data_IF_990988774691
#
_entry.id   IF_990988774691
#
_cell.length_a   1.000
_cell.length_b   1.000
_cell.length_c   1.000
_cell.angle_alpha   90.00
_cell.angle_beta   90.00
_cell.angle_gamma   90.00
#
_symmetry.space_group_name_H-M   'P 1'
#
loop_
_entity.id
_entity.type
_entity.pdbx_description
1 polymer ?
#
# COMPACT_ATOMS: atom_id res chain seq x y z
N UNK A 1 0.28 -26.54 -3.48
CA UNK A 1 0.22 -24.87 -2.87
C UNK A 1 0.01 -24.11 -1.62
N UNK A 2 -0.95 -24.87 -1.24
CA UNK A 2 -0.79 -24.84 0.89
C UNK A 2 0.45 -24.91 1.39
N UNK A 3 1.50 -25.95 0.91
CA UNK A 3 2.22 -25.86 1.40
C UNK A 3 3.55 -24.90 1.54
N UNK A 4 3.48 -24.43 0.49
CA UNK A 4 4.31 -23.07 0.12
C UNK A 4 3.90 -21.74 0.46
N UNK A 5 2.67 -21.83 0.94
CA UNK A 5 1.94 -20.85 1.61
C UNK A 5 2.70 -20.66 3.30
N UNK A 6 2.33 -22.46 3.78
CA UNK A 6 2.65 -22.07 5.12
C UNK A 6 4.05 -22.23 4.87
N UNK A 7 5.22 -22.58 4.37
CA UNK A 7 6.47 -22.86 4.29
C UNK A 7 6.73 -21.29 4.12
N UNK A 8 6.22 -20.41 3.56
CA UNK A 8 6.80 -18.34 3.41
C UNK A 8 6.36 -18.21 5.06
N UNK A 9 6.03 -18.27 5.94
CA UNK A 9 4.94 -17.87 7.09
C UNK A 9 5.75 -18.75 8.35
N UNK A 10 6.18 -19.93 7.80
CA UNK A 10 7.40 -20.50 8.71
C UNK A 10 8.64 -19.77 8.69
N UNK A 11 9.10 -19.13 7.56
CA UNK A 11 10.40 -18.62 7.07
C UNK A 11 10.17 -17.08 6.87
N UNK A 12 9.68 -16.40 7.44
CA UNK A 12 9.41 -14.78 7.65
C UNK A 12 11.16 -14.50 8.36
N UNK A 13 11.40 -15.14 9.00
CA UNK A 13 12.90 -14.83 9.12
C UNK A 13 14.39 -14.87 8.72
N UNK A 14 13.88 -16.41 7.94
CA UNK A 14 15.05 -16.68 7.14
C UNK A 14 15.29 -16.02 5.70
N UNK A 15 16.44 -14.92 5.99
CA UNK A 15 17.18 -14.57 4.25
C UNK A 15 17.78 -15.24 3.35
N UNK A 16 18.33 -16.72 4.36
CA UNK A 16 19.36 -17.91 3.35
C UNK A 16 18.66 -18.74 2.36
N UNK A 17 19.44 -18.90 1.28
CA UNK A 17 18.77 -20.20 0.25
C UNK A 17 17.88 -19.54 -0.48
N UNK A 18 17.22 -19.87 -1.68
CA UNK A 18 16.56 -19.50 -2.70
C UNK A 18 15.60 -20.36 -2.53
N UNK A 19 14.25 -19.58 -3.36
CA UNK A 19 12.75 -19.85 -3.10
C UNK A 19 13.10 -19.81 -4.96
N UNK A 20 12.51 -20.95 -5.36
CA UNK A 20 11.60 -21.08 -6.87
C UNK A 20 10.72 -20.85 -7.06
N UNK A 21 10.00 -19.85 -8.29
CA UNK A 21 8.77 -19.06 -8.58
C UNK A 21 7.47 -19.75 -7.74
N UNK A 22 7.62 -21.31 -8.38
CA UNK A 22 6.45 -22.40 -7.56
C UNK A 22 6.17 -21.57 -6.19
N UNK A 23 7.15 -21.77 -5.30
CA UNK A 23 6.85 -21.47 -3.62
C UNK A 23 6.90 -20.31 -3.49
N UNK A 24 7.48 -19.39 -4.44
CA UNK A 24 7.05 -17.37 -3.81
C UNK A 24 5.87 -17.17 -4.31
N UNK A 25 5.12 -16.91 -5.35
CA UNK A 25 4.14 -16.67 -6.43
C UNK A 25 2.94 -16.84 -5.03
N UNK A 26 2.21 -18.36 -4.95
CA UNK A 26 1.73 -18.58 -4.01
C UNK A 26 1.24 -17.99 -2.40
N UNK A 27 2.70 -17.97 -1.97
CA UNK A 27 2.87 -16.88 -0.52
C UNK A 27 2.64 -15.58 -1.29
N UNK A 28 3.31 -14.80 -1.79
CA UNK A 28 3.50 -13.54 -2.20
C UNK A 28 2.00 -12.80 -3.00
N UNK A 29 0.93 -13.64 -3.67
CA UNK A 29 -0.34 -13.58 -3.28
C UNK A 29 -1.14 -13.37 -2.37
N UNK A 30 -1.17 -14.54 -1.79
CA UNK A 30 -1.91 -14.66 -0.09
C UNK A 30 -1.39 -13.52 0.32
N UNK A 31 -0.20 -12.86 0.60
CA UNK A 31 0.09 -12.07 1.44
C UNK A 31 -0.22 -10.32 0.93
N UNK A 32 -0.31 -10.45 -0.44
CA UNK A 32 -0.70 -9.38 -0.89
C UNK A 32 -2.96 -9.27 -0.93
N UNK A 33 -3.50 -10.27 -1.03
CA UNK A 33 -4.82 -10.26 -0.66
C UNK A 33 -5.46 -9.78 0.64
N UNK A 34 -4.11 -10.55 1.85
CA UNK A 34 -4.34 -10.04 3.27
C UNK A 34 -3.82 -9.01 3.26
N UNK A 35 -2.87 -8.04 2.60
CA UNK A 35 -2.95 -7.21 3.06
C UNK A 35 -3.95 -5.62 2.46
N UNK A 36 -4.65 -6.34 0.92
CA UNK A 36 -5.84 -5.63 0.53
C UNK A 36 -6.81 -5.72 1.47
N UNK A 37 -7.23 -6.85 2.12
CA UNK A 37 -8.33 -6.72 3.15
C UNK A 37 -8.17 -6.42 4.28
N UNK A 38 -6.63 -6.21 4.56
CA UNK A 38 -6.08 -5.49 5.68
C UNK A 38 -6.34 -3.89 5.81
N UNK A 39 -6.13 -3.19 4.35
CA UNK A 39 -6.52 -1.57 4.10
C UNK A 39 -7.89 -1.55 3.75
N UNK A 40 -8.87 -2.59 3.66
CA UNK A 40 -10.25 -2.31 3.03
C UNK A 40 -11.02 -2.60 4.58
N UNK A 41 -10.38 -3.07 5.15
CA UNK A 41 -10.98 -3.11 7.05
C UNK A 41 -10.67 -1.79 7.46
N UNK A 42 -9.55 -1.36 7.27
CA UNK A 42 -9.26 -0.04 7.65
C UNK A 42 -9.98 1.07 6.97
N UNK A 43 -10.61 1.06 5.76
CA UNK A 43 -11.29 2.00 5.47
C UNK A 43 -12.60 2.02 6.25
N UNK A 44 -12.97 1.27 6.78
CA UNK A 44 -14.69 0.71 7.31
C UNK A 44 -14.47 2.08 8.75
N UNK A 45 -13.70 2.11 9.77
CA UNK A 45 -13.55 3.22 10.37
C UNK A 45 -14.17 5.09 9.89
N UNK A 46 -12.93 4.81 9.18
CA UNK A 46 -12.70 5.77 8.11
C UNK A 46 -14.17 6.55 7.21
N UNK A 47 -14.57 5.56 6.92
CA UNK A 47 -16.46 5.64 6.12
C UNK A 47 -17.42 6.32 7.33
N UNK A 48 -17.14 5.43 8.74
CA UNK A 48 -18.13 5.65 9.64
C UNK A 48 -17.99 7.18 10.12
N UNK A 49 -16.70 7.38 10.06
CA UNK A 49 -16.41 8.85 10.80
C UNK A 49 -16.75 9.81 9.53
N UNK A 50 -16.65 9.85 8.66
CA UNK A 50 -17.40 10.66 7.06
C UNK A 50 -18.72 10.64 7.01
N UNK A 51 -19.01 9.81 7.24
CA UNK A 51 -20.65 9.87 7.38
C UNK A 51 -21.35 10.33 8.59
N UNK A 52 -20.82 10.16 9.70
CA UNK A 52 -21.15 10.42 11.12
C UNK A 52 -20.79 12.14 11.07
N UNK A 53 -19.67 12.37 10.45
CA UNK A 53 -19.57 14.41 10.45
C UNK A 53 -20.70 14.52 9.39
N UNK A 54 -20.77 14.23 8.24
CA UNK A 54 -21.87 14.37 7.44
C UNK A 54 -23.38 14.78 8.17
N UNK A 55 -23.45 13.44 8.24
CA UNK A 55 -24.96 13.75 9.21
C UNK A 55 -25.08 14.81 10.50
N UNK A 56 -23.84 14.80 11.15
CA UNK A 56 -24.00 15.93 12.62
C UNK A 56 -24.13 17.45 11.53
N UNK A 57 -23.17 17.64 11.06
CA UNK A 57 -23.72 18.52 9.86
C UNK A 57 -24.43 19.51 9.42
N UNK A 58 -25.25 18.33 8.60
CA UNK A 58 -26.51 18.39 8.17
C UNK A 58 -27.65 18.59 9.10
N UNK A 59 -27.35 18.04 10.74
CA UNK A 59 -28.25 18.34 11.57
C UNK A 59 -27.99 19.72 12.15
N UNK A 60 -27.05 20.61 12.50
CA UNK A 60 -26.39 21.62 12.53
C UNK A 60 -26.70 22.83 11.09
N UNK A 61 -26.99 22.32 10.07
CA UNK A 61 -27.00 23.19 9.04
C UNK A 61 -27.96 23.09 8.48
N UNK A 62 -29.66 22.95 8.59
CA UNK A 62 -30.42 22.31 7.78
C UNK A 62 -31.11 22.95 6.74
N UNK A 63 -30.59 24.11 6.51
CA UNK A 63 -30.45 25.12 5.41
C UNK A 63 -29.90 24.76 4.48
N UNK A 64 -28.33 24.16 4.77
CA UNK A 64 -27.44 23.82 3.93
C UNK A 64 -27.31 22.15 3.09
N UNK A 65 -28.08 21.50 3.77
CA UNK A 65 -27.88 19.84 3.48
C UNK A 65 -29.78 19.23 3.18
N UNK A 66 -29.95 18.66 2.26
CA UNK A 66 -31.00 17.94 2.12
C UNK A 66 -30.72 16.32 2.78
N UNK A 67 -31.70 15.87 3.68
CA UNK A 67 -31.36 14.71 4.45
C UNK A 67 -32.64 13.45 3.58
N UNK A 68 -32.31 12.73 2.72
CA UNK A 68 -33.63 12.13 2.61
C UNK A 68 -33.66 10.43 3.73
N UNK A 69 -34.68 10.09 3.94
CA UNK A 69 -34.43 8.80 5.12
C UNK A 69 -35.85 8.36 4.12
N UNK A 70 -35.62 6.76 4.05
CA UNK A 70 -36.81 5.92 3.56
C UNK A 70 -36.20 3.96 4.02
N UNK A 71 -37.17 3.34 4.03
CA UNK A 71 -36.44 2.34 3.81
C UNK A 71 -35.53 1.47 3.44
N UNK A 72 -34.60 1.21 4.15
CA UNK A 72 -33.11 1.02 3.40
C UNK A 72 -32.20 2.59 2.40
N UNK A 73 -32.77 3.23 2.89
CA UNK A 73 -32.12 4.61 2.37
C UNK A 73 -31.99 5.30 3.05
N UNK A 74 -30.56 6.26 3.39
CA UNK A 74 -30.19 7.05 4.06
C UNK A 74 -29.28 7.33 3.52
N UNK A 75 -29.75 9.27 2.79
CA UNK A 75 -28.43 9.60 1.81
C UNK A 75 -29.05 11.19 2.28
N UNK A 76 -27.39 12.12 2.63
CA UNK A 76 -26.89 13.53 2.49
C UNK A 76 -26.77 14.18 1.63
N UNK A 77 -27.14 14.94 1.09
CA UNK A 77 -26.82 16.03 0.21
C UNK A 77 -26.60 17.14 0.55
N UNK A 78 -25.23 17.79 0.58
CA UNK A 78 -24.80 19.37 1.05
C UNK A 78 -24.75 20.00 0.27
N UNK A 79 -25.43 21.17 0.06
CA UNK A 79 -25.28 22.42 -0.75
C UNK A 79 -24.16 23.16 -0.91
N UNK A 80 -23.55 23.02 0.27
CA UNK A 80 -22.28 24.33 0.69
C UNK A 80 -20.80 23.27 1.22
N UNK A 81 -20.93 22.20 0.09
CA UNK A 81 -19.50 21.37 0.70
C UNK A 81 -18.13 22.06 1.43
N UNK A 82 -18.13 23.53 0.72
CA UNK A 82 -16.85 24.40 1.87
C UNK A 82 -17.12 24.62 2.93
N UNK A 83 -18.15 24.89 3.51
CA UNK A 83 -18.44 24.57 4.79
C UNK A 83 -18.27 23.47 5.82
N UNK A 84 -17.92 22.45 5.68
CA UNK A 84 -17.86 21.17 6.01
C UNK A 84 -16.68 21.35 6.36
N UNK A 85 -16.54 20.49 7.51
CA UNK A 85 -15.11 20.26 8.37
C UNK A 85 -14.43 19.65 7.51
N UNK A 86 -12.86 20.11 7.48
CA UNK A 86 -12.20 18.95 6.55
C UNK A 86 -11.95 17.73 7.22
N UNK A 87 -12.54 16.58 6.88
CA UNK A 87 -12.10 15.29 6.55
C UNK A 87 -10.87 14.88 7.19
N UNK A 88 -10.81 14.19 8.33
CA UNK A 88 -9.50 13.55 8.95
C UNK A 88 -9.21 12.42 8.52
N UNK A 89 -8.22 12.87 7.36
CA UNK A 89 -7.71 11.63 6.40
C UNK A 89 -6.04 11.14 7.15
N UNK A 90 -5.63 11.83 8.53
CA UNK A 90 -4.64 10.90 9.04
C UNK A 90 -4.63 9.70 9.59
N UNK A 91 -5.85 9.05 9.96
CA UNK A 91 -6.02 7.59 10.05
C UNK A 91 -5.65 6.58 9.04
N UNK A 92 -6.33 7.16 8.23
CA UNK A 92 -5.61 6.52 6.66
C UNK A 92 -4.76 6.31 6.53
N UNK A 93 -3.81 7.92 6.32
CA UNK A 93 -2.52 7.54 6.07
C UNK A 93 -1.89 6.82 6.92
N UNK A 94 -1.93 6.70 8.32
CA UNK A 94 -1.19 5.74 9.31
C UNK A 94 -1.79 4.50 8.77
N UNK A 95 -2.90 3.77 8.32
CA UNK A 95 -3.32 2.38 8.03
C UNK A 95 -2.54 1.77 6.80
N UNK A 96 -2.10 3.19 5.70
CA UNK A 96 -1.67 3.01 4.90
C UNK A 96 -0.18 2.28 5.07
N UNK A 97 0.60 3.05 5.86
CA UNK A 97 2.34 3.03 6.00
C UNK A 97 2.18 1.71 6.88
N UNK A 98 1.32 1.41 7.65
CA UNK A 98 1.22 0.44 8.55
C UNK A 98 1.28 -1.07 7.61
N UNK A 99 0.39 -1.01 6.39
CA UNK A 99 0.31 -2.12 5.67
C UNK A 99 1.69 -1.70 4.46
N UNK A 100 2.12 -0.74 4.41
CA UNK A 100 3.50 -0.73 4.01
C UNK A 100 4.62 -1.44 4.41
N UNK A 101 4.41 -1.48 5.85
CA UNK A 101 5.60 -1.95 6.85
C UNK A 101 5.04 -3.36 7.04
N UNK A 102 3.85 -3.62 6.81
CA UNK A 102 3.38 -5.28 6.93
C UNK A 102 3.72 -6.09 5.66
N UNK A 103 3.83 -5.66 4.41
CA UNK A 103 4.30 -6.01 3.51
C UNK A 103 5.71 -6.38 3.29
N UNK A 104 6.25 -5.00 4.22
CA UNK A 104 8.10 -5.39 3.85
C UNK A 104 8.28 -6.56 5.06
N UNK A 105 7.74 -6.67 6.16
CA UNK A 105 7.95 -7.42 7.31
C UNK A 105 7.97 -9.12 6.17
N UNK A 106 6.61 -8.52 5.38
CA UNK A 106 6.14 -10.74 5.08
C UNK A 106 6.61 -10.89 4.05
N UNK A 107 7.12 -9.69 3.30
CA UNK A 107 7.92 -10.32 1.88
C UNK A 107 9.47 -10.21 2.20
N UNK A 108 9.68 -9.71 2.89
CA UNK A 108 11.44 -9.29 2.98
C UNK A 108 11.58 -10.38 2.74
N UNK A 109 12.03 -11.32 3.39
CA UNK A 109 12.83 -12.91 3.63
C UNK A 109 12.59 -13.98 2.96
N UNK A 110 11.05 -14.02 1.64
CA UNK A 110 10.48 -14.58 0.49
C UNK A 110 11.35 -13.97 -0.83
N UNK A 111 11.13 -12.59 -0.93
CA UNK A 111 11.78 -11.51 -1.94
C UNK A 111 13.51 -12.45 -1.89
N UNK A 112 14.03 -11.67 -0.75
CA UNK A 112 15.15 -12.22 -0.79
C UNK A 112 15.63 -13.14 -1.20
N UNK A 113 15.53 -14.78 -0.73
CA UNK A 113 15.62 -15.89 -1.14
C UNK A 113 14.97 -15.93 -3.38
N UNK A 114 14.11 -15.38 -3.49
CA UNK A 114 13.41 -15.36 -4.45
C UNK A 114 14.59 -14.20 -5.56
N UNK A 115 15.51 -13.39 -5.26
CA UNK A 115 16.36 -12.69 -5.77
C UNK A 115 17.57 -13.47 -5.99
N UNK A 116 17.74 -14.10 -4.32
CA UNK A 116 18.81 -15.05 -4.65
C UNK A 116 19.07 -16.49 -5.78
N UNK A 117 17.55 -16.73 -5.91
CA UNK A 117 17.74 -17.80 -6.79
C UNK A 117 17.73 -17.34 -8.28
N UNK A 118 17.70 -15.91 -8.76
CA UNK A 118 18.26 -15.13 -9.90
C UNK A 118 19.93 -15.12 -9.82
N UNK A 119 20.51 -15.32 -8.78
CA UNK A 119 21.87 -15.11 -8.34
C UNK A 119 21.93 -13.26 -8.11
N UNK A 120 20.68 -12.41 -7.83
CA UNK A 120 21.13 -11.47 -7.22
C UNK A 120 20.93 -11.08 -5.89
N UNK A 121 20.99 -10.04 -5.47
CA UNK A 121 21.38 -9.42 -3.85
C UNK A 121 19.71 -9.25 -3.52
N UNK A 122 19.73 -9.36 -2.06
CA UNK A 122 18.32 -9.36 -1.52
C UNK A 122 17.93 -7.41 -1.98
N UNK A 123 18.92 -6.62 -1.60
CA UNK A 123 18.93 -5.42 -1.38
C UNK A 123 17.91 -5.11 -2.63
N UNK A 124 18.13 -5.70 -4.08
CA UNK A 124 17.31 -5.22 -4.98
C UNK A 124 15.66 -5.16 -4.55
N UNK A 125 15.53 -5.58 -3.61
CA UNK A 125 13.82 -5.49 -3.21
C UNK A 125 13.95 -4.09 -2.27
N UNK A 126 14.69 -3.22 -2.01
CA UNK A 126 14.68 -2.57 -1.48
C UNK A 126 13.69 -1.24 -2.08
N UNK A 127 14.40 -0.80 -2.94
CA UNK A 127 13.81 0.37 -3.92
C UNK A 127 12.14 1.05 -3.82
N UNK A 128 11.50 -0.09 -4.17
CA UNK A 128 10.02 0.08 -4.21
C UNK A 128 9.53 1.00 -2.68
N UNK A 129 10.27 0.10 -1.67
CA UNK A 129 9.83 0.42 -0.34
C UNK A 129 10.35 2.24 0.14
N UNK A 130 11.66 2.34 -0.21
CA UNK A 130 11.85 3.40 -0.38
C UNK A 130 11.29 4.65 -0.66
N UNK A 131 10.69 4.78 -1.78
CA UNK A 131 9.85 5.48 -2.91
C UNK A 131 8.69 5.98 -2.36
N UNK A 132 8.09 4.38 -2.10
CA UNK A 132 6.66 4.45 -1.32
C UNK A 132 6.69 4.97 -0.19
N UNK A 133 7.88 5.14 1.00
CA UNK A 133 7.53 5.59 2.21
C UNK A 133 8.02 7.18 2.09
N UNK A 134 8.95 7.13 1.04
CA UNK A 134 8.79 8.73 0.46
C UNK A 134 7.25 9.42 0.60
N UNK A 135 7.05 8.45 -0.74
CA UNK A 135 5.38 9.00 -1.35
C UNK A 135 4.52 9.17 -0.41
N UNK A 136 4.22 8.34 0.59
CA UNK A 136 3.58 8.04 2.05
C UNK A 136 3.28 9.13 3.04
N UNK A 137 4.95 9.90 2.64
CA UNK A 137 5.16 11.28 3.84
C UNK A 137 4.86 12.33 3.35
N UNK A 138 5.47 12.23 2.01
CA UNK A 138 5.41 14.03 1.01
C UNK A 138 3.78 14.06 0.27
N UNK A 139 2.65 13.18 0.44
CA UNK A 139 1.76 12.93 0.27
C UNK A 139 0.73 14.26 0.62
N UNK A 140 0.49 13.89 2.03
CA UNK A 140 -0.28 14.46 2.53
C UNK A 140 0.12 16.11 3.02
N UNK A 141 1.69 16.27 2.82
CA UNK A 141 2.24 17.31 2.50
C UNK A 141 1.93 18.42 1.44
N UNK A 142 1.59 17.44 0.33
CA UNK A 142 1.75 18.06 -0.93
C UNK A 142 0.24 18.26 -1.16
N UNK A 143 -1.27 17.85 -0.47
CA UNK A 143 -2.51 18.02 -0.61
C UNK A 143 -2.93 19.20 0.74
N UNK A 144 -1.85 19.16 1.42
CA UNK A 144 -2.09 20.36 2.87
C UNK A 144 -1.89 21.80 1.99
N UNK A 145 -0.85 21.58 0.99
CA UNK A 145 -0.08 23.10 -0.02
C UNK A 145 -1.42 23.53 -0.93
N UNK A 146 -1.77 22.28 -1.03
CA UNK A 146 -2.74 22.07 -2.44
C UNK A 146 -4.50 23.10 -1.52
N UNK A 147 -4.28 22.97 -0.75
CA UNK A 147 -5.22 23.40 0.10
C UNK A 147 -4.98 24.47 0.04
N UNK A 148 -3.87 25.48 0.65
CA UNK A 148 -3.61 26.46 0.79
C UNK A 148 -3.43 27.64 -0.69
N UNK A 149 -2.65 27.42 -2.01
CA UNK A 149 -3.16 27.83 -2.43
C UNK A 149 -2.30 26.54 -3.79
N UNK A 150 -2.77 26.91 -5.59
CA UNK A 150 -2.28 25.94 -6.32
C UNK A 150 -0.52 26.39 -6.60
N UNK A 151 -0.08 27.66 -6.39
CA UNK A 151 1.24 28.58 -6.32
C UNK A 151 1.89 27.17 -5.57
N UNK A 152 1.51 27.12 -4.49
CA UNK A 152 2.64 26.52 -3.12
C UNK A 152 2.58 25.43 -3.37
N UNK A 153 2.13 24.66 -4.25
CA UNK A 153 1.35 23.41 -4.79
C UNK A 153 2.46 22.57 -5.66
N UNK A 154 2.99 23.63 -6.77
CA UNK A 154 3.02 22.77 -8.00
C UNK A 154 4.86 22.23 -7.29
N UNK A 155 5.05 22.52 -7.20
CA UNK A 155 6.83 22.17 -6.85
C UNK A 155 7.13 20.80 -6.07
N UNK A 156 6.24 21.14 -5.13
CA UNK A 156 6.14 19.57 -4.23
C UNK A 156 5.05 18.85 -4.99
N UNK A 157 4.12 18.86 -5.81
CA UNK A 157 3.26 18.20 -6.41
C UNK A 157 4.81 17.21 -7.35
N UNK A 158 5.35 18.27 -8.66
CA UNK A 158 5.86 17.71 -9.40
C UNK A 158 7.18 16.75 -8.88
N UNK A 159 7.55 17.06 -7.64
CA UNK A 159 8.34 16.31 -6.80
C UNK A 159 7.91 15.06 -6.52
N UNK A 160 6.64 15.21 -5.73
CA UNK A 160 5.65 13.98 -5.65
C UNK A 160 5.55 12.76 -6.93
N UNK A 161 5.57 13.55 -7.86
CA UNK A 161 4.99 12.85 -8.98
C UNK A 161 5.98 12.26 -9.77
N UNK A 162 7.45 12.49 -9.54
CA UNK A 162 8.67 12.20 -9.96
C UNK A 162 9.20 10.75 -9.29
N UNK A 163 8.68 10.96 -7.81
CA UNK A 163 9.12 10.22 -6.62
C UNK A 163 8.24 9.10 -7.08
N UNK A 164 7.00 9.04 -7.17
CA UNK A 164 5.89 8.18 -7.80
C UNK A 164 6.24 7.32 -9.35
N UNK A 165 6.74 7.91 -10.16
CA UNK A 165 7.04 7.65 -11.23
C UNK A 165 8.53 6.43 -11.00
N UNK A 166 9.38 7.47 -10.26
CA UNK A 166 10.45 5.48 -9.64
C UNK A 166 9.88 4.79 -8.91
N UNK A 167 9.06 4.85 -8.12
CA UNK A 167 8.51 3.92 -7.45
C UNK A 167 7.80 3.15 -8.33
N UNK A 168 6.83 3.42 -9.43
CA UNK A 168 6.43 2.39 -10.40
C UNK A 168 8.01 1.75 -11.12
N UNK A 169 8.59 2.46 -11.43
CA UNK A 169 9.43 2.01 -12.44
C UNK A 169 10.28 0.80 -11.91
N UNK A 170 10.76 0.83 -10.11
CA UNK A 170 11.36 0.37 -9.70
C UNK A 170 10.43 -1.26 -8.92
N UNK A 171 9.17 -1.21 -8.71
CA UNK A 171 8.20 -1.88 -8.72
C UNK A 171 8.15 -2.88 -9.93
N UNK A 172 7.66 -2.22 -10.81
CA UNK A 172 7.47 -2.88 -12.20
C UNK A 172 9.00 -3.97 -12.72
N UNK A 173 10.71 -2.84 -11.86
CA UNK A 173 11.31 -3.82 -12.37
C UNK A 173 11.43 -4.84 -11.21
N UNK A 174 11.01 -4.60 -10.19
CA UNK A 174 11.31 -5.59 -8.91
C UNK A 174 10.23 -6.73 -9.41
N UNK A 175 9.18 -6.89 -10.09
CA UNK A 175 8.10 -7.85 -10.25
C UNK A 175 8.98 -8.24 -11.55
N UNK A 176 9.31 -8.01 -12.22
CA UNK A 176 10.16 -8.70 -13.15
C UNK A 176 11.28 -9.56 -12.85
N UNK A 177 11.82 -9.32 -12.27
CA UNK A 177 13.15 -9.95 -11.56
C UNK A 177 12.68 -10.84 -10.54
N UNK A 178 11.76 -10.87 -9.58
CA UNK A 178 11.17 -12.07 -9.43
C UNK A 178 9.98 -12.89 -10.46
N UNK A 179 9.74 -12.46 -11.20
CA UNK A 179 9.13 -13.32 -12.44
C UNK A 179 10.08 -14.01 -13.26
N UNK A 180 11.77 -13.78 -13.53
CA UNK A 180 13.03 -14.15 -14.24
C UNK A 180 12.79 -15.62 -13.72
N UNK A 181 13.45 -16.46 -14.80
CA UNK A 181 13.55 -18.02 -14.55
C UNK A 181 15.12 -17.93 -13.23
N UNK A 182 14.69 -19.08 -12.22
CA UNK A 182 16.21 -19.02 -11.61
C UNK A 182 17.14 -19.54 -12.22
N UNK A 183 18.42 -19.56 -11.87
CA UNK A 183 20.14 -19.44 -12.21
C UNK A 183 19.91 -21.22 -12.07
N UNK A 184 20.07 -21.78 -13.23
CA UNK A 184 20.33 -23.27 -13.39
C UNK A 184 21.75 -23.81 -12.80
N UNK A 185 21.89 -25.06 -12.04
CA UNK A 185 23.11 -25.38 -10.89
C UNK A 185 23.03 -24.66 -9.72
N UNK A 186 24.06 -24.65 -8.90
CA UNK A 186 24.82 -23.88 -7.76
C UNK A 186 25.03 -22.27 -8.51
N UNK A 187 24.90 -21.85 -7.08
CA UNK A 187 25.28 -20.19 -7.05
C UNK A 187 25.69 -19.86 -5.88
N UNK A 188 26.17 -18.58 -6.39
CA UNK A 188 26.80 -18.07 -4.76
C UNK A 188 25.75 -18.06 -3.06
N UNK A 189 24.27 -18.13 -3.41
CA UNK A 189 23.32 -18.59 -2.56
C UNK A 189 23.03 -20.18 -2.19
N UNK A 190 23.64 -20.82 -2.74
CA UNK A 190 23.36 -22.68 -2.30
C UNK A 190 23.43 -23.28 -3.68
N UNK A 191 22.52 -24.18 -3.66
CA UNK A 191 22.50 -25.58 -4.79
C UNK A 191 21.02 -25.04 -5.10
N UNK A 192 21.12 -25.48 -6.42
CA UNK A 192 19.80 -24.97 -7.02
C UNK A 192 18.68 -25.44 -6.01
N UNK A 193 17.77 -24.54 -6.15
CA UNK A 193 16.18 -24.46 -5.26
C UNK A 193 15.50 -25.22 -5.71
N UNK A 194 15.18 -26.58 -4.70
CA UNK A 194 14.04 -27.78 -4.70
C UNK A 194 12.70 -27.26 -5.15
#
# INVERSE_FOLDING_TARGET
>A
MMTAILDGFRRLADFSGRDRRGRFWPYALVVVVLLYVGLMLAMIPTMATMFGEAARFAAEHPDKATVVTGPGQYSVEIHDPASMPMLDLGPLFWAVRLVFVAAAILLAAAVTRRLHDTGRAGWWGLPPLVFAAIASTLFPWVIERLMQSEEAALGPFFLLFANNMLYIISLIGLIVLLALRGASGPNRYGAEAG
#
